data_IF_209674013621
#
_entry.id   IF_209674013621
#
_cell.length_a   1.000
_cell.length_b   1.000
_cell.length_c   1.000
_cell.angle_alpha   90.00
_cell.angle_beta   90.00
_cell.angle_gamma   90.00
#
_symmetry.space_group_name_H-M   'P 1'
#
loop_
_entity.id
_entity.type
_entity.pdbx_description
1 polymer ?
#
# COMPACT_ATOMS: atom_id res chain seq x y z
N UNK A 1 -19.90 5.01 -15.67
CA UNK A 1 -18.42 4.66 -15.48
C UNK A 1 -18.65 3.31 -15.37
N UNK A 2 -17.87 2.58 -16.52
CA UNK A 2 -18.02 0.67 -15.88
C UNK A 2 -16.59 0.19 -15.26
N UNK A 3 -17.10 -0.70 -14.72
CA UNK A 3 -16.24 -1.88 -14.09
C UNK A 3 -16.51 -3.16 -14.48
N UNK A 4 -15.23 -3.67 -14.46
CA UNK A 4 -14.87 -4.94 -14.79
C UNK A 4 -14.59 -5.93 -13.48
N UNK A 5 -15.44 -6.12 -12.29
CA UNK A 5 -14.82 -6.69 -11.94
C UNK A 5 -13.89 -8.84 -12.34
N UNK A 6 -12.57 -8.88 -11.74
CA UNK A 6 -11.94 -10.05 -11.90
C UNK A 6 -11.75 -11.14 -10.31
N UNK A 7 -12.78 -11.96 -10.11
CA UNK A 7 -12.94 -12.63 -9.13
C UNK A 7 -11.23 -13.73 -8.85
N UNK A 8 -10.25 -13.04 -8.40
CA UNK A 8 -9.25 -13.98 -8.47
C UNK A 8 -7.89 -13.69 -7.37
N UNK A 9 -6.88 -14.80 -7.43
CA UNK A 9 -5.71 -14.24 -6.26
C UNK A 9 -4.44 -13.68 -7.19
N UNK A 10 -4.28 -12.38 -7.24
CA UNK A 10 -3.50 -11.80 -7.71
C UNK A 10 -1.94 -12.22 -7.44
N UNK A 11 -1.79 -12.86 -6.38
CA UNK A 11 -0.38 -13.44 -6.35
C UNK A 11 -0.66 -14.84 -6.83
N UNK A 12 -1.10 -15.11 -7.55
CA UNK A 12 -0.82 -16.24 -8.48
C UNK A 12 -0.66 -15.74 -10.07
N UNK A 13 0.37 -16.36 -11.00
CA UNK A 13 0.45 -16.15 -12.46
C UNK A 13 -0.80 -16.37 -13.29
N UNK A 14 -1.54 -17.01 -12.45
CA UNK A 14 -2.96 -17.14 -13.59
C UNK A 14 -3.87 -16.13 -13.23
N UNK A 15 -3.69 -15.91 -11.90
CA UNK A 15 -4.56 -14.35 -11.29
C UNK A 15 -4.12 -13.06 -12.21
N UNK A 16 -3.09 -13.30 -12.12
CA UNK A 16 -2.05 -11.83 -12.63
C UNK A 16 -2.58 -11.54 -14.35
N UNK A 17 -2.59 -13.00 -15.00
CA UNK A 17 -2.96 -13.50 -16.15
C UNK A 17 -4.42 -12.40 -16.34
N UNK A 18 -5.23 -12.89 -15.40
CA UNK A 18 -6.37 -12.98 -15.34
C UNK A 18 -7.05 -11.68 -15.69
N UNK A 19 -6.27 -10.65 -14.22
CA UNK A 19 -6.65 -9.15 -14.84
C UNK A 19 -5.74 -8.57 -15.81
N UNK A 20 -5.05 -9.33 -16.62
CA UNK A 20 -4.19 -8.40 -17.39
C UNK A 20 -4.79 -8.67 -18.76
N UNK A 21 -5.79 -9.59 -18.53
CA UNK A 21 -6.87 -10.15 -20.04
C UNK A 21 -7.83 -8.83 -20.12
N UNK A 22 -8.33 -9.05 -18.93
CA UNK A 22 -9.39 -7.84 -18.56
C UNK A 22 -9.25 -6.75 -18.78
N UNK A 23 -7.41 -5.58 -18.34
CA UNK A 23 -7.59 -4.76 -19.10
C UNK A 23 -5.43 -4.79 -19.46
N UNK A 24 -5.86 -4.71 -20.68
CA UNK A 24 -4.23 -5.41 -21.40
C UNK A 24 -4.03 -4.24 -21.66
N UNK A 25 -4.09 -2.83 -21.89
CA UNK A 25 -3.01 -1.80 -21.50
C UNK A 25 -3.50 -0.50 -20.71
N UNK A 26 -3.44 -1.06 -19.75
CA UNK A 26 -3.88 -0.22 -18.31
C UNK A 26 -3.15 1.37 -18.58
N UNK A 27 -3.60 2.60 -18.30
CA UNK A 27 -2.60 3.82 -18.29
C UNK A 27 -2.86 3.94 -16.50
N UNK A 28 -3.18 3.40 -15.69
CA UNK A 28 -3.39 3.45 -14.09
C UNK A 28 -3.48 2.11 -13.70
N UNK A 29 -1.77 1.71 -13.10
CA UNK A 29 -2.54 0.99 -12.29
C UNK A 29 -1.97 1.31 -10.54
N UNK A 30 -2.91 0.77 -9.80
CA UNK A 30 -3.19 0.77 -8.30
C UNK A 30 -2.85 -0.36 -7.74
N UNK A 31 -1.44 -0.83 -6.97
CA UNK A 31 -1.56 -1.93 -6.16
C UNK A 31 -2.12 -1.81 -4.53
N UNK A 32 -2.74 -2.75 -4.60
CA UNK A 32 -3.43 -2.59 -3.13
C UNK A 32 -3.41 -4.09 -2.68
N UNK A 33 -2.69 -4.98 -2.80
CA UNK A 33 -2.76 -6.44 -1.86
C UNK A 33 -2.86 -6.23 -0.11
N UNK A 34 -3.65 -7.09 0.74
CA UNK A 34 -3.65 -7.42 1.79
C UNK A 34 -2.63 -7.77 2.40
N UNK A 35 -2.15 -6.81 3.75
CA UNK A 35 -1.05 -7.16 4.57
C UNK A 35 -1.17 -8.32 5.25
N UNK A 36 0.18 -9.09 5.39
CA UNK A 36 0.39 -10.19 6.01
C UNK A 36 -0.43 -9.75 8.06
N UNK A 37 0.06 -11.29 8.72
CA UNK A 37 -0.64 -10.48 9.86
C UNK A 37 0.33 -10.04 10.98
N UNK A 38 -0.03 -9.17 11.93
CA UNK A 38 0.47 -9.23 12.86
C UNK A 38 0.82 -10.63 13.90
N UNK A 39 2.02 -10.22 14.67
CA UNK A 39 2.53 -11.43 15.54
C UNK A 39 4.28 -10.89 15.70
N UNK A 40 4.69 -11.60 16.94
CA UNK A 40 6.29 -11.44 17.18
C UNK A 40 6.84 -12.57 16.62
N UNK A 41 8.35 -12.10 15.78
CA UNK A 41 9.25 -11.78 14.98
C UNK A 41 9.46 -13.61 15.04
N UNK A 42 9.42 -14.00 16.38
CA UNK A 42 10.07 -15.36 15.82
C UNK A 42 9.18 -16.57 15.99
N UNK A 43 7.69 -15.69 15.86
CA UNK A 43 6.59 -17.12 15.55
C UNK A 43 6.44 -16.96 13.61
N UNK A 44 7.26 -16.26 13.30
CA UNK A 44 7.34 -16.91 11.93
C UNK A 44 8.46 -17.47 11.20
N UNK A 45 8.31 -18.52 10.47
CA UNK A 45 9.07 -19.55 10.20
C UNK A 45 9.82 -18.64 8.13
N UNK A 46 10.48 -19.30 7.50
CA UNK A 46 10.96 -18.95 6.29
C UNK A 46 9.52 -18.85 5.43
N UNK A 47 8.81 -19.86 5.90
CA UNK A 47 7.37 -19.56 4.63
C UNK A 47 6.72 -18.19 4.91
N UNK A 48 6.38 -18.47 5.73
CA UNK A 48 5.79 -16.92 6.35
C UNK A 48 6.38 -15.83 5.63
N UNK A 49 7.62 -15.81 6.02
CA UNK A 49 8.62 -14.63 5.14
C UNK A 49 8.68 -14.55 3.85
N UNK A 50 8.56 -15.90 3.11
CA UNK A 50 8.47 -15.73 1.69
C UNK A 50 7.18 -15.50 1.32
N UNK A 51 5.91 -15.69 1.57
CA UNK A 51 4.52 -15.39 1.48
C UNK A 51 4.40 -14.27 1.63
N UNK A 52 4.73 -13.51 2.59
CA UNK A 52 4.85 -11.85 2.68
C UNK A 52 5.56 -11.11 1.34
N UNK A 53 6.65 -11.46 1.35
CA UNK A 53 7.50 -10.86 0.13
C UNK A 53 6.54 -11.22 -1.00
N UNK A 54 6.66 -12.19 -1.17
CA UNK A 54 5.36 -12.65 -2.43
C UNK A 54 4.54 -11.68 -2.39
N UNK A 55 3.62 -11.67 -1.50
CA UNK A 55 2.30 -10.81 -1.94
C UNK A 55 2.77 -9.12 -1.82
N UNK A 56 3.44 -9.00 -1.19
CA UNK A 56 3.68 -7.03 -0.60
C UNK A 56 4.60 -6.96 -1.28
N UNK A 57 5.64 -7.54 -2.07
CA UNK A 57 6.71 -6.95 -2.77
C UNK A 57 6.57 -7.67 -4.59
N UNK A 58 6.48 -9.13 -4.22
CA UNK A 58 7.01 -9.95 -5.48
C UNK A 58 5.66 -9.30 -6.49
N UNK A 59 4.32 -9.88 -6.53
CA UNK A 59 3.24 -9.55 -7.12
C UNK A 59 3.16 -8.12 -7.36
N UNK A 60 3.05 -6.96 -6.48
CA UNK A 60 2.94 -5.76 -7.46
C UNK A 60 4.48 -5.21 -8.84
N UNK A 61 5.38 -5.75 -8.54
CA UNK A 61 6.63 -6.13 -9.20
C UNK A 61 6.55 -6.29 -10.33
N UNK A 62 5.70 -7.98 -10.47
CA UNK A 62 5.27 -8.51 -11.28
C UNK A 62 4.32 -7.67 -12.50
N UNK A 63 3.15 -7.14 -11.63
CA UNK A 63 2.55 -6.21 -12.41
C UNK A 63 2.98 -5.29 -13.18
N UNK A 64 3.83 -4.55 -12.08
CA UNK A 64 4.53 -2.92 -13.00
C UNK A 64 5.35 -3.57 -14.03
N UNK A 65 5.80 -5.00 -14.04
CA UNK A 65 6.66 -5.49 -15.04
C UNK A 65 5.98 -5.48 -16.40
N UNK A 66 4.81 -6.34 -16.09
CA UNK A 66 3.90 -6.63 -17.03
C UNK A 66 3.30 -5.29 -18.02
N UNK A 67 2.95 -4.04 -17.37
CA UNK A 67 2.40 -2.94 -17.57
C UNK A 67 3.43 -1.63 -18.42
N UNK A 68 4.39 -1.45 -17.37
CA UNK A 68 5.30 -0.27 -17.58
C UNK A 68 6.03 0.29 -19.08
N UNK A 69 6.02 -0.93 -19.98
CA UNK A 69 6.65 -0.75 -21.06
C UNK A 69 5.47 -0.37 -21.91
N UNK A 70 4.27 -0.63 -21.94
CA UNK A 70 3.43 -0.79 -22.81
C UNK A 70 2.81 1.20 -22.37
N UNK A 71 2.83 1.24 -21.29
CA UNK A 71 3.10 3.09 -20.46
C UNK A 71 3.57 3.66 -21.17
N UNK A 72 5.53 3.14 -21.00
CA UNK A 72 6.61 4.30 -21.69
C UNK A 72 6.05 4.12 -23.67
N UNK A 73 5.90 3.36 -23.90
CA UNK A 73 5.15 3.27 -25.46
C UNK A 73 4.26 4.72 -25.68
N UNK A 74 3.12 4.65 -24.99
CA UNK A 74 2.09 5.63 -24.92
C UNK A 74 2.23 7.42 -24.24
N UNK A 75 3.50 7.07 -23.94
CA UNK A 75 4.22 8.31 -23.27
C UNK A 75 3.12 8.70 -21.81
N UNK A 76 2.52 8.29 -20.95
CA UNK A 76 1.29 8.14 -20.06
C UNK A 76 1.71 6.83 -19.37
N UNK A 77 1.59 6.83 -17.67
CA UNK A 77 1.42 6.15 -17.09
C UNK A 77 1.64 6.20 -15.59
N UNK A 78 0.63 5.58 -14.92
CA UNK A 78 0.73 6.52 -13.15
C UNK A 78 0.00 4.84 -12.41
N UNK A 79 1.46 4.88 -11.53
CA UNK A 79 1.32 3.63 -10.51
C UNK A 79 1.51 4.26 -8.96
N UNK A 80 0.65 3.36 -8.59
CA UNK A 80 0.80 3.32 -6.96
C UNK A 80 0.35 2.55 -6.44
N UNK A 81 1.24 2.43 -5.23
CA UNK A 81 1.43 0.81 -4.91
C UNK A 81 0.72 1.66 -2.79
N UNK A 82 0.05 0.96 -2.27
CA UNK A 82 -0.70 1.50 -1.13
C UNK A 82 -0.03 0.26 -0.12
N UNK A 83 1.16 1.17 0.36
CA UNK A 83 2.17 0.56 0.94
C UNK A 83 1.47 0.52 2.78
N UNK A 84 2.35 1.38 3.87
CA UNK A 84 2.35 1.31 4.78
C UNK A 84 2.94 2.35 5.50
N UNK A 85 2.62 3.44 6.16
CA UNK A 85 3.43 4.18 6.96
C UNK A 85 4.41 3.48 8.29
N UNK A 86 4.09 1.95 8.55
CA UNK A 86 5.42 1.17 9.04
C UNK A 86 6.59 1.33 8.06
N UNK A 87 6.56 1.87 6.42
CA UNK A 87 7.91 1.57 5.70
C UNK A 87 8.65 2.94 6.60
N UNK A 88 7.84 4.11 6.95
CA UNK A 88 9.01 5.07 7.79
C UNK A 88 8.69 4.98 9.52
N UNK A 89 7.82 4.43 9.96
CA UNK A 89 7.91 4.24 11.36
C UNK A 89 7.57 2.48 11.53
N UNK A 90 8.82 1.73 11.50
CA UNK A 90 8.43 0.63 11.37
C UNK A 90 8.07 0.49 12.93
N UNK A 91 6.94 -0.92 12.94
CA UNK A 91 5.87 -1.23 14.01
C UNK A 91 6.34 -2.97 14.34
N UNK A 92 6.62 -2.88 15.90
CA UNK A 92 6.71 -4.53 16.43
C UNK A 92 7.04 -5.66 15.68
N UNK A 93 5.08 -5.48 16.08
CA UNK A 93 4.77 -6.64 15.94
C UNK A 93 4.24 -7.09 14.45
N UNK A 94 4.49 -5.91 12.97
CA UNK A 94 4.17 -5.64 11.76
C UNK A 94 5.69 -6.02 11.43
N UNK A 95 6.32 -7.07 11.39
CA UNK A 95 7.90 -7.18 11.18
C UNK A 95 8.00 -7.99 9.58
N UNK A 96 6.94 -8.58 9.20
CA UNK A 96 6.76 -9.22 7.69
C UNK A 96 6.47 -7.89 7.13
N UNK A 97 5.24 -7.36 7.14
CA UNK A 97 4.93 -5.72 6.58
C UNK A 97 6.02 -4.77 6.22
N UNK A 98 6.64 -4.50 7.81
CA UNK A 98 8.45 -3.93 7.04
C UNK A 98 8.89 -3.85 6.24
N UNK A 99 9.40 -5.34 6.42
CA UNK A 99 10.31 -5.62 5.70
C UNK A 99 9.78 -5.75 3.83
N UNK A 100 8.85 -6.31 3.78
CA UNK A 100 8.11 -6.86 2.18
C UNK A 100 8.09 -5.06 1.73
N UNK A 101 7.79 -4.22 2.29
CA UNK A 101 6.57 -3.03 1.86
C UNK A 101 8.15 -2.17 1.58
N UNK A 102 8.97 -2.75 2.62
CA UNK A 102 10.30 -1.50 2.49
C UNK A 102 11.10 -1.88 1.40
N UNK A 103 11.24 -2.90 1.07
CA UNK A 103 11.94 -4.02 -0.52
C UNK A 103 11.22 -3.24 -0.98
N UNK A 104 9.73 -3.65 -1.43
CA UNK A 104 8.97 -2.85 -3.00
C UNK A 104 9.12 -1.22 -2.94
N UNK A 105 9.18 -0.36 -1.88
CA UNK A 105 9.53 0.72 -1.99
C UNK A 105 11.03 1.47 -2.37
N UNK A 106 11.82 0.77 -2.25
CA UNK A 106 13.46 0.81 -2.62
C UNK A 106 13.39 0.59 -4.15
N UNK A 107 12.65 -0.38 -4.55
CA UNK A 107 12.41 -0.97 -5.96
C UNK A 107 11.72 0.38 -6.50
N UNK A 108 11.02 0.91 -6.20
CA UNK A 108 10.16 2.26 -6.73
C UNK A 108 10.79 2.90 -6.46
N UNK A 109 11.73 3.61 -5.82
CA UNK A 109 12.95 4.34 -6.29
C UNK A 109 13.62 4.28 -6.79
N UNK A 110 14.14 3.44 -7.13
CA UNK A 110 14.99 3.24 -9.05
C UNK A 110 14.11 3.22 -9.85
N UNK A 111 13.35 2.38 -10.03
CA UNK A 111 12.68 1.99 -11.22
C UNK A 111 12.07 3.71 -11.79
N UNK A 112 11.52 4.10 -10.80
CA UNK A 112 10.64 6.05 -10.89
C UNK A 112 11.82 6.76 -12.00
N UNK A 113 13.17 6.12 -11.30
CA UNK A 113 13.68 6.97 -12.36
C UNK A 113 14.20 7.33 -13.78
N UNK A 114 14.00 5.41 -13.74
CA UNK A 114 14.66 4.88 -15.09
C UNK A 114 13.04 5.51 -16.21
N UNK A 115 12.16 5.26 -15.72
CA UNK A 115 10.86 5.69 -16.61
C UNK A 115 9.82 7.42 -16.63
N UNK A 116 10.61 8.30 -15.77
CA UNK A 116 10.24 9.40 -15.50
C UNK A 116 10.50 10.12 -17.31
N UNK A 117 11.34 9.81 -17.91
CA UNK A 117 11.51 10.60 -18.89
C UNK A 117 10.40 10.25 -20.21
N UNK A 118 9.55 9.50 -19.64
CA UNK A 118 8.22 9.09 -20.59
C UNK A 118 7.10 9.36 -20.47
N UNK A 119 6.76 10.28 -19.38
CA UNK A 119 6.07 10.82 -18.69
C UNK A 119 5.12 9.52 -18.13
N UNK A 120 5.83 8.09 -17.25
CA UNK A 120 5.45 7.63 -16.44
C UNK A 120 5.70 7.76 -14.80
N UNK A 121 5.05 8.17 -14.07
CA UNK A 121 5.15 7.83 -12.31
C UNK A 121 4.87 7.27 -11.62
N UNK A 122 5.96 6.53 -11.12
CA UNK A 122 5.52 5.39 -9.56
C UNK A 122 5.24 6.18 -8.51
N UNK A 123 4.93 5.83 -7.50
CA UNK A 123 4.71 6.72 -6.41
C UNK A 123 3.89 5.21 -5.14
N UNK A 124 3.90 5.51 -4.19
CA UNK A 124 4.07 5.18 -3.07
C UNK A 124 2.54 5.72 -2.37
N UNK A 125 1.45 5.65 -1.69
CA UNK A 125 1.44 6.07 -0.73
C UNK A 125 1.07 5.01 0.58
N UNK A 126 1.51 5.54 1.43
CA UNK A 126 2.01 5.24 3.49
C UNK A 126 0.35 5.53 4.07
N UNK A 127 -0.49 4.77 4.23
CA UNK A 127 -1.83 5.37 5.03
C UNK A 127 -0.92 4.79 6.58
N UNK A 128 -1.42 5.34 7.09
CA UNK A 128 -1.40 5.03 9.07
C UNK A 128 -2.63 4.78 9.13
N UNK A 129 -3.42 5.53 9.70
CA UNK A 129 -4.81 4.81 10.70
C UNK A 129 -6.27 5.20 10.15
N UNK A 130 -6.56 4.15 9.46
CA UNK A 130 -8.16 4.75 8.79
C UNK A 130 -9.08 4.07 8.95
N UNK A 131 -10.02 4.10 9.41
CA UNK A 131 -11.47 3.85 10.18
C UNK A 131 -11.56 3.29 8.54
N UNK A 132 -11.50 1.54 9.10
CA UNK A 132 -11.95 0.32 7.86
C UNK A 132 -11.87 -0.71 8.90
N UNK A 133 -12.92 -1.56 7.79
CA UNK A 133 -13.14 -3.38 9.20
C UNK A 133 -11.76 -3.83 9.48
N UNK A 134 -10.76 -3.57 8.90
CA UNK A 134 -9.38 -4.39 9.22
C UNK A 134 -9.14 -3.44 10.67
N UNK A 135 -9.63 -2.09 10.64
CA UNK A 135 -9.22 -1.21 12.10
C UNK A 135 -9.89 -1.78 13.16
N UNK A 136 -11.26 -2.00 12.29
CA UNK A 136 -12.61 -2.26 13.79
C UNK A 136 -11.36 -3.00 14.14
N UNK A 137 -11.70 -4.60 13.81
CA UNK A 137 -10.89 -6.09 14.26
C UNK A 137 -9.79 -5.66 15.23
N UNK A 138 -8.86 -4.82 14.85
CA UNK A 138 -7.83 -3.76 15.24
C UNK A 138 -7.96 -4.00 16.87
N UNK A 139 -9.14 -2.99 16.72
CA UNK A 139 -9.23 -2.31 17.61
C UNK A 139 -10.23 -3.37 18.98
N UNK A 140 -11.02 -3.90 18.22
CA UNK A 140 -11.67 -5.32 18.91
C UNK A 140 -10.43 -5.96 19.54
N UNK A 141 -9.32 -6.35 19.02
CA UNK A 141 -7.83 -7.41 19.41
C UNK A 141 -7.57 -6.93 20.46
N UNK A 142 -7.56 -5.16 20.56
CA UNK A 142 -6.70 -4.04 21.45
C UNK A 142 -7.77 -4.24 22.81
N UNK A 143 -8.94 -4.17 22.73
CA UNK A 143 -9.74 -3.89 23.31
C UNK A 143 -9.64 -5.68 24.66
N UNK A 144 -10.19 -6.41 24.07
CA UNK A 144 -9.71 -7.96 24.41
C UNK A 144 -8.64 -7.83 25.53
N UNK A 145 -7.27 -7.90 24.33
CA UNK A 145 -6.42 -7.60 25.26
C UNK A 145 -5.95 -7.05 26.76
N UNK A 146 -6.56 -5.79 26.66
CA UNK A 146 -6.62 -4.89 27.87
C UNK A 146 -7.71 -5.02 28.44
N UNK A 147 -8.32 -6.18 28.72
CA UNK A 147 -9.41 -5.57 29.21
C UNK A 147 -10.53 -4.68 29.50
N UNK A 148 -10.46 -3.71 28.38
CA UNK A 148 -11.17 -2.49 28.09
C UNK A 148 -12.46 -2.68 27.36
N UNK A 149 -13.39 -1.44 27.24
CA UNK A 149 -14.13 -1.52 26.44
C UNK A 149 -14.10 -1.24 24.80
N UNK A 150 -14.68 -1.20 23.73
CA UNK A 150 -14.27 -0.85 22.41
C UNK A 150 -14.06 0.55 22.36
N UNK A 151 -14.58 1.27 23.13
CA UNK A 151 -14.36 2.13 23.22
C UNK A 151 -13.22 3.11 23.33
N UNK A 152 -12.98 2.53 24.60
CA UNK A 152 -11.75 3.33 25.42
C UNK A 152 -10.76 2.72 24.71
N UNK A 153 -10.40 1.29 24.15
CA UNK A 153 -9.40 1.00 23.00
C UNK A 153 -9.17 2.30 21.99
N UNK A 154 -10.30 3.08 21.39
CA UNK A 154 -10.69 3.26 19.70
C UNK A 154 -9.81 4.74 20.52
N UNK A 155 -10.38 5.32 21.42
CA UNK A 155 -10.42 6.48 21.84
C UNK A 155 -8.68 6.40 22.62
N UNK A 156 -8.09 5.42 23.05
CA UNK A 156 -6.60 5.25 23.02
C UNK A 156 -6.15 5.12 22.05
N UNK A 157 -6.31 4.72 20.77
CA UNK A 157 -5.63 4.54 19.79
C UNK A 157 -5.74 6.06 18.61
N UNK A 158 -6.87 6.90 18.82
CA UNK A 158 -6.98 8.07 18.64
C UNK A 158 -6.04 9.03 19.13
N UNK A 159 -6.20 8.88 20.55
CA UNK A 159 -5.39 9.84 21.17
C UNK A 159 -3.64 10.12 20.88
N UNK A 160 -3.47 9.31 20.22
CA UNK A 160 -2.01 8.60 19.95
C UNK A 160 -1.43 9.79 18.51
N UNK A 161 -3.21 9.82 17.39
CA UNK A 161 -2.81 10.36 16.27
C UNK A 161 -2.96 11.91 16.78
N UNK A 162 -1.96 13.14 16.45
CA UNK A 162 -2.05 14.03 16.19
C UNK A 162 -2.98 15.08 15.86
N UNK A 163 -4.09 14.45 14.50
CA UNK A 163 -5.15 14.79 14.12
C UNK A 163 -6.69 14.24 14.80
N UNK A 164 -6.45 13.72 16.24
CA UNK A 164 -7.35 13.41 16.89
C UNK A 164 -8.38 12.45 16.53
N UNK A 165 -8.30 11.72 15.46
CA UNK A 165 -9.32 10.90 14.46
C UNK A 165 -8.12 10.35 13.51
N UNK A 166 -8.97 9.55 13.06
CA UNK A 166 -8.55 8.28 11.80
C UNK A 166 -8.74 9.11 11.10
N UNK A 167 -8.05 8.59 9.96
CA UNK A 167 -8.39 8.92 8.06
C UNK A 167 -9.62 8.08 7.86
N UNK A 168 -10.17 9.13 7.17
CA UNK A 168 -11.68 8.56 6.48
C UNK A 168 -10.64 7.10 5.29
N UNK A 169 -11.68 6.26 4.46
CA UNK A 169 -11.47 5.69 3.46
C UNK A 169 -11.43 6.68 2.16
N UNK A 170 -11.68 7.40 2.18
CA UNK A 170 -12.23 8.67 0.87
C UNK A 170 -10.74 9.20 0.71
N UNK A 171 -10.56 10.34 2.01
CA UNK A 171 -9.17 10.57 2.11
C UNK A 171 -7.68 10.50 1.28
N UNK A 172 -8.14 9.01 1.81
CA UNK A 172 -6.73 8.19 0.71
C UNK A 172 -7.15 7.51 -0.44
N UNK A 173 -8.20 7.76 -1.08
CA UNK A 173 -8.86 7.54 -2.08
C UNK A 173 -8.97 8.70 -2.98
N UNK A 174 -8.81 10.07 -2.10
CA UNK A 174 -8.20 11.25 -2.95
C UNK A 174 -6.97 11.46 -3.16
N UNK A 175 -6.26 11.02 -2.50
CA UNK A 175 -4.66 11.59 -2.26
C UNK A 175 -4.29 10.27 -3.40
N UNK A 176 -5.14 9.29 -3.80
CA UNK A 176 -4.53 8.21 -4.98
C UNK A 176 -5.23 9.02 -6.41
N UNK A 177 -6.32 9.53 -6.84
CA UNK A 177 -6.40 9.83 -7.42
C UNK A 177 -5.81 10.89 -7.95
N UNK A 178 -5.30 12.01 -6.46
CA UNK A 178 -4.19 12.61 -7.41
C UNK A 178 -3.21 12.47 -7.71
N UNK A 179 -2.38 11.67 -7.66
CA UNK A 179 -0.86 10.82 -7.83
C UNK A 179 -1.46 10.05 -8.87
N UNK A 180 -2.57 9.65 -9.42
CA UNK A 180 -2.68 8.94 -10.83
C UNK A 180 -3.31 10.04 -12.31
N UNK A 181 -3.78 11.44 -11.61
CA UNK A 181 -4.17 12.53 -12.54
C UNK A 181 -2.91 13.12 -12.96
N UNK A 182 -2.96 13.66 -14.75
CA UNK A 182 -2.00 14.40 -15.52
C UNK A 182 -1.26 15.64 -14.38
N UNK A 183 -2.45 16.13 -13.19
CA UNK A 183 -1.63 17.34 -12.71
C UNK A 183 -0.01 16.88 -11.88
N UNK A 184 -0.28 15.56 -11.39
CA UNK A 184 0.62 14.96 -10.36
C UNK A 184 2.29 14.66 -11.56
N UNK A 185 2.42 15.18 -12.79
CA UNK A 185 2.99 14.10 -13.93
C UNK A 185 4.29 14.75 -13.32
N UNK A 186 4.60 15.57 -12.20
CA UNK A 186 6.42 16.07 -11.96
C UNK A 186 6.49 15.28 -10.98
N UNK A 187 5.49 14.31 -9.42
CA UNK A 187 5.79 13.55 -8.66
C UNK A 187 5.71 12.27 -8.99
N UNK A 188 7.00 11.91 -9.10
CA UNK A 188 7.52 10.26 -8.55
C UNK A 188 8.51 9.98 -7.91
N UNK A 189 8.61 8.53 -7.95
CA UNK A 189 9.31 7.92 -6.77
C UNK A 189 9.17 8.71 -5.48
N UNK A 190 7.70 8.91 -4.85
CA UNK A 190 7.62 9.69 -3.81
C UNK A 190 6.63 8.84 -2.79
N UNK A 191 6.94 8.81 -1.31
CA UNK A 191 6.58 8.09 -0.26
C UNK A 191 5.74 9.08 0.59
N UNK A 192 4.35 9.13 -0.21
CA UNK A 192 3.21 9.99 0.74
C UNK A 192 2.57 9.49 1.45
N UNK A 193 2.91 10.22 2.73
CA UNK A 193 2.77 9.59 4.23
C UNK A 193 1.26 10.32 4.78
N UNK A 194 0.33 9.98 4.50
CA UNK A 194 -1.18 10.05 5.36
C UNK A 194 -1.44 9.86 6.46
N UNK A 195 -1.04 9.83 7.58
CA UNK A 195 -1.12 9.59 9.13
C UNK A 195 -1.93 10.31 10.11
N UNK A 196 -2.13 11.65 9.27
CA UNK A 196 -2.60 12.91 10.78
C UNK A 196 -1.39 13.12 11.60
N UNK A 197 -0.34 12.84 11.27
CA UNK A 197 1.00 13.96 12.08
C UNK A 197 1.19 12.50 13.28
N UNK A 198 1.13 11.57 12.77
CA UNK A 198 1.62 10.43 13.52
C UNK A 198 3.16 10.06 13.67
N UNK A 199 3.63 10.29 12.21
CA UNK A 199 5.26 10.12 12.10
C UNK A 199 5.93 11.34 12.68
N UNK A 200 6.88 11.30 13.69
CA UNK A 200 7.28 12.27 14.19
C UNK A 200 8.79 12.71 13.24
N UNK A 201 8.98 12.23 12.43
CA UNK A 201 10.40 12.53 11.46
C UNK A 201 9.78 13.35 10.26
N UNK A 202 10.82 14.02 9.95
CA UNK A 202 11.34 14.73 8.81
C UNK A 202 11.12 14.35 7.59
N UNK A 203 11.66 13.13 7.45
CA UNK A 203 12.21 11.99 6.29
C UNK A 203 11.78 10.75 6.12
#
# INVERSE_FOLDING_TARGET
MSVTPVACDITTAAGQQQVLQACPTPDILINNAGGPPPGDFRDWDRDAWIKAVDANMLTPIELIKATVDGMIARRFGRIVNITSYSVKMPIDVLCLSNGARSGLTGFIAGLARSVAAHNVTLNNLLPGVFDTDRQKTTVAALASQRGVSLEEARKAKVAAIPARRMGEPAELGDACAWLCSAQAGYVTGQNLLLDGGLYPGTF
#
